data_IF_471110599031
#
_entry.id   IF_471110599031
#
_cell.length_a   1.000
_cell.length_b   1.000
_cell.length_c   1.000
_cell.angle_alpha   90.00
_cell.angle_beta   90.00
_cell.angle_gamma   90.00
#
_symmetry.space_group_name_H-M   'P 1'
#
loop_
_entity.id
_entity.type
_entity.pdbx_description
1 polymer ?
#
# COMPACT_ATOMS: atom_id res chain seq x y z
N UNK A 1 -28.49 -11.89 -8.96
CA UNK A 1 -27.50 -11.24 -7.55
C UNK A 1 -26.32 -11.95 -7.89
N UNK A 2 -24.91 -11.05 -7.97
CA UNK A 2 -23.26 -12.15 -8.46
C UNK A 2 -23.49 -12.89 -7.36
N UNK A 3 -23.28 -14.30 -7.91
CA UNK A 3 -22.66 -15.47 -7.21
C UNK A 3 -21.32 -15.67 -6.40
N UNK A 4 -22.03 -15.90 -4.49
CA UNK A 4 -20.92 -15.48 -3.26
C UNK A 4 -19.40 -16.34 -4.33
N UNK A 5 -19.34 -17.25 -5.40
CA UNK A 5 -18.25 -17.58 -5.64
C UNK A 5 -17.42 -16.44 -6.80
N UNK A 6 -18.73 -16.04 -7.56
CA UNK A 6 -18.14 -14.60 -8.38
C UNK A 6 -17.44 -13.39 -7.66
N UNK A 7 -17.87 -13.20 -6.60
CA UNK A 7 -17.30 -12.38 -5.91
C UNK A 7 -15.96 -12.47 -4.93
N UNK A 8 -16.23 -13.88 -4.46
CA UNK A 8 -14.99 -14.20 -3.69
C UNK A 8 -13.57 -14.10 -5.09
N UNK A 9 -14.22 -14.48 -6.42
CA UNK A 9 -12.93 -14.73 -7.31
C UNK A 9 -12.79 -13.63 -8.09
N UNK A 10 -13.20 -12.72 -8.25
CA UNK A 10 -13.57 -10.91 -8.28
C UNK A 10 -12.29 -10.34 -7.05
N UNK A 11 -12.75 -10.48 -5.84
CA UNK A 11 -11.81 -9.61 -4.38
C UNK A 11 -10.82 -10.66 -5.08
N UNK A 12 -9.89 -11.31 -5.08
CA UNK A 12 -8.54 -11.95 -5.07
C UNK A 12 -8.30 -12.24 -5.91
N UNK A 13 -8.90 -11.89 -7.65
CA UNK A 13 -8.31 -11.13 -8.47
C UNK A 13 -7.83 -9.88 -8.57
N UNK A 14 -8.33 -9.17 -7.54
CA UNK A 14 -8.14 -7.05 -7.18
C UNK A 14 -6.83 -7.23 -6.55
N UNK A 15 -6.39 -8.36 -5.44
CA UNK A 15 -5.39 -8.44 -4.83
C UNK A 15 -4.12 -8.37 -5.44
N UNK A 16 -3.82 -9.34 -6.59
CA UNK A 16 -2.85 -9.54 -7.27
C UNK A 16 -2.77 -8.03 -8.19
N UNK A 17 -3.38 -7.18 -8.39
CA UNK A 17 -3.30 -5.46 -8.54
C UNK A 17 -2.66 -4.99 -8.06
N UNK A 18 -3.37 -4.75 -6.62
CA UNK A 18 -2.97 -4.07 -5.44
C UNK A 18 -1.54 -4.41 -4.79
N UNK A 19 -1.05 -5.96 -5.31
CA UNK A 19 0.22 -6.16 -4.86
C UNK A 19 1.05 -5.68 -5.48
N UNK A 20 0.81 -5.40 -6.97
CA UNK A 20 1.79 -4.63 -7.85
C UNK A 20 1.95 -3.43 -7.77
N UNK A 21 0.96 -2.84 -7.44
CA UNK A 21 1.08 -1.19 -6.74
C UNK A 21 2.09 -1.34 -5.60
N UNK A 22 1.94 -2.05 -4.58
CA UNK A 22 2.52 -2.05 -3.14
C UNK A 22 4.14 -2.27 -3.70
N UNK A 23 4.14 -3.55 -4.86
CA UNK A 23 6.01 -3.54 -4.93
C UNK A 23 6.64 -2.16 -5.95
N UNK A 24 5.65 -1.54 -6.43
CA UNK A 24 6.01 -0.56 -7.37
C UNK A 24 6.43 0.87 -6.45
N UNK A 25 5.38 1.03 -5.15
CA UNK A 25 5.76 1.95 -4.00
C UNK A 25 7.09 1.28 -3.61
N UNK A 26 7.63 0.10 -2.76
CA UNK A 26 8.85 -0.10 -2.59
C UNK A 26 10.06 -0.62 -3.64
N UNK A 27 9.30 -0.28 -4.46
CA UNK A 27 11.04 0.37 -5.69
C UNK A 27 11.48 1.35 -5.90
N UNK A 28 10.42 2.15 -5.73
CA UNK A 28 10.48 4.00 -5.35
C UNK A 28 11.31 4.25 -4.69
N UNK A 29 10.78 3.86 -2.90
CA UNK A 29 11.57 3.94 -1.87
C UNK A 29 12.98 3.44 -1.69
N UNK A 30 13.10 2.20 -2.11
CA UNK A 30 14.48 1.99 -2.37
C UNK A 30 15.37 2.78 -3.20
N UNK A 31 15.02 3.30 -4.22
CA UNK A 31 15.68 4.69 -5.34
C UNK A 31 15.79 5.64 -4.12
N UNK A 32 14.71 5.91 -3.63
CA UNK A 32 15.29 7.08 -2.53
C UNK A 32 16.18 6.96 -1.57
N UNK A 33 16.41 5.32 -0.68
CA UNK A 33 17.28 4.95 0.80
C UNK A 33 18.72 4.82 -0.74
N UNK A 34 18.72 4.72 -2.13
CA UNK A 34 20.18 4.69 -2.71
C UNK A 34 20.69 5.75 -3.31
N UNK A 35 19.45 7.12 -2.99
CA UNK A 35 19.99 8.10 -3.15
C UNK A 35 20.92 8.52 -1.93
N UNK A 36 20.06 8.51 -0.42
CA UNK A 36 20.71 8.66 0.08
C UNK A 36 22.00 7.61 1.20
N UNK A 37 22.28 6.56 0.27
CA UNK A 37 23.11 5.53 0.64
C UNK A 37 24.66 5.96 -0.20
N UNK A 38 24.42 6.35 -1.15
CA UNK A 38 25.28 6.60 -1.90
C UNK A 38 26.32 7.82 -1.35
N UNK A 39 25.43 8.81 -0.65
CA UNK A 39 25.76 10.08 -0.43
C UNK A 39 26.45 10.23 0.46
N UNK A 40 26.19 9.01 1.79
CA UNK A 40 26.67 8.69 2.97
C UNK A 40 27.91 8.13 2.83
N UNK A 41 27.59 6.93 1.56
CA UNK A 41 29.11 6.48 1.38
C UNK A 41 30.30 7.37 0.83
N UNK A 42 29.69 8.18 -0.19
CA UNK A 42 30.71 9.67 -0.80
C UNK A 42 31.04 10.63 0.30
N UNK A 43 31.30 10.24 1.70
CA UNK A 43 31.15 11.30 2.94
C UNK A 43 32.23 12.46 2.39
N UNK A 44 33.49 12.00 1.33
CA UNK A 44 34.27 13.10 0.60
C UNK A 44 33.43 14.08 -0.31
N UNK A 45 32.34 13.44 -0.58
CA UNK A 45 31.75 14.91 -2.05
C UNK A 45 31.08 15.38 -1.66
N UNK A 46 30.77 16.94 -1.42
CA UNK A 46 29.34 17.26 -0.73
C UNK A 46 28.52 17.34 -1.91
N UNK A 47 27.22 17.31 -0.64
CA UNK A 47 25.71 16.99 -1.40
C UNK A 47 25.84 18.61 -2.60
N UNK A 48 25.30 18.03 -3.73
CA UNK A 48 25.78 19.11 -4.80
C UNK A 48 24.09 18.70 -4.52
N UNK A 49 24.20 20.37 -5.01
CA UNK A 49 22.54 20.78 -5.68
C UNK A 49 22.36 19.71 -6.94
N UNK A 50 22.24 18.99 -7.18
CA UNK A 50 22.09 18.13 -8.73
C UNK A 50 21.62 16.93 -7.36
N UNK A 51 22.44 16.45 -6.51
CA UNK A 51 21.82 15.33 -5.44
C UNK A 51 20.43 15.33 -4.49
N UNK A 52 20.28 16.99 -4.20
CA UNK A 52 19.13 17.24 -3.67
C UNK A 52 17.78 17.59 -4.68
N UNK A 53 18.24 17.72 -5.78
CA UNK A 53 17.28 17.39 -7.09
C UNK A 53 16.68 16.34 -7.33
N UNK A 54 17.95 15.23 -7.40
CA UNK A 54 18.23 13.89 -7.47
C UNK A 54 16.79 13.10 -6.75
N UNK A 55 17.14 13.41 -5.39
CA UNK A 55 16.38 13.22 -4.18
C UNK A 55 15.01 13.81 -4.41
N UNK A 56 14.49 14.99 -4.42
CA UNK A 56 13.27 15.64 -4.93
C UNK A 56 12.84 15.46 -5.72
N UNK A 57 13.20 14.47 -6.88
CA UNK A 57 12.83 14.05 -8.11
C UNK A 57 12.60 12.88 -7.75
N UNK A 58 12.88 11.86 -6.97
CA UNK A 58 12.70 10.56 -6.54
C UNK A 58 11.42 10.55 -5.73
N UNK A 59 11.18 11.51 -5.12
CA UNK A 59 10.21 12.28 -3.57
C UNK A 59 8.92 12.36 -4.85
N UNK A 60 8.85 12.71 -5.58
CA UNK A 60 8.02 13.23 -6.94
C UNK A 60 7.57 11.95 -7.61
N UNK A 61 8.22 11.03 -7.66
CA UNK A 61 7.62 9.56 -8.72
C UNK A 61 7.24 8.72 -7.17
N UNK A 62 7.86 9.05 -6.24
CA UNK A 62 6.96 8.09 -4.96
C UNK A 62 5.94 8.78 -4.60
N UNK A 63 5.42 9.90 -4.56
CA UNK A 63 4.44 10.85 -4.04
C UNK A 63 3.10 10.16 -5.32
N UNK A 64 3.72 10.03 -6.79
CA UNK A 64 2.84 9.41 -8.00
C UNK A 64 2.61 8.20 -7.42
N UNK A 65 3.67 7.41 -7.40
CA UNK A 65 2.95 5.62 -7.12
C UNK A 65 2.26 5.78 -5.92
N UNK A 66 2.08 6.05 -4.74
CA UNK A 66 1.18 6.33 -3.55
C UNK A 66 -0.24 6.80 -4.06
N UNK A 67 -0.20 8.00 -5.17
CA UNK A 67 -1.66 8.41 -5.41
C UNK A 67 -2.04 7.49 -6.13
N UNK A 68 -1.45 6.69 -6.94
CA UNK A 68 -1.92 5.86 -7.63
C UNK A 68 -2.28 4.36 -6.78
N UNK A 69 -1.33 4.07 -6.11
CA UNK A 69 -1.70 2.91 -5.02
C UNK A 69 -3.17 3.52 -4.38
N UNK A 70 -3.18 4.52 -3.67
CA UNK A 70 -4.74 4.95 -3.01
C UNK A 70 -5.66 4.73 -4.01
N UNK A 71 -5.60 5.17 -5.17
CA UNK A 71 -6.84 5.12 -6.18
C UNK A 71 -7.23 3.54 -6.07
N UNK A 72 -6.37 2.84 -6.90
CA UNK A 72 -6.29 1.42 -6.63
C UNK A 72 -7.39 0.92 -5.30
N UNK A 73 -6.39 1.27 -3.74
CA UNK A 73 -7.30 0.59 -2.94
C UNK A 73 -9.02 1.19 -2.47
N UNK A 74 -9.11 2.64 -2.91
CA UNK A 74 -10.14 2.99 -2.49
C UNK A 74 -11.48 2.45 -3.68
N UNK A 75 -10.82 2.09 -4.89
CA UNK A 75 -11.81 1.48 -5.83
C UNK A 75 -12.16 0.07 -5.47
N UNK A 76 -10.84 -0.99 -4.37
CA UNK A 76 -10.62 -1.87 -4.35
C UNK A 76 -11.56 -2.24 -2.77
N UNK A 77 -11.30 -1.41 -2.14
CA UNK A 77 -12.60 -1.07 -0.68
C UNK A 77 -13.63 -1.02 -0.86
N UNK A 78 -13.86 0.19 -1.71
CA UNK A 78 -15.09 0.41 -2.48
C UNK A 78 -16.09 -1.24 -3.03
N UNK A 79 -15.43 -1.52 -3.56
CA UNK A 79 -16.63 -3.52 -3.87
C UNK A 79 -16.39 -3.83 -2.93
N UNK A 80 -15.32 -4.27 -2.15
CA UNK A 80 -15.65 -5.21 -0.70
C UNK A 80 -16.58 -5.13 -0.01
N UNK A 81 -16.69 -3.55 0.90
CA UNK A 81 -17.54 -2.95 1.99
C UNK A 81 -19.07 -3.03 1.18
N UNK A 82 -18.85 -3.26 -0.19
CA UNK A 82 -20.69 -3.38 -1.08
C UNK A 82 -20.26 -4.98 -0.97
N UNK A 83 -20.03 -5.87 -1.52
CA UNK A 83 -20.08 -6.79 -2.02
C UNK A 83 -19.53 -7.90 -1.35
N UNK A 84 -18.71 -7.93 0.02
CA UNK A 84 -18.54 -8.66 0.80
C UNK A 84 -19.27 -9.40 1.84
N UNK A 85 -20.11 -8.32 2.47
CA UNK A 85 -21.43 -8.48 3.50
C UNK A 85 -22.00 -9.67 2.82
N UNK A 86 -22.07 -9.76 1.67
CA UNK A 86 -23.07 -11.13 0.81
C UNK A 86 -22.25 -12.61 1.44
N UNK A 87 -21.11 -12.39 1.47
CA UNK A 87 -20.05 -13.53 1.74
C UNK A 87 -19.62 -13.76 3.24
N UNK A 88 -19.65 -12.67 3.91
CA UNK A 88 -18.90 -12.50 4.97
C UNK A 88 -20.31 -12.09 6.20
N UNK A 89 -21.06 -11.51 6.17
CA UNK A 89 -21.93 -11.08 6.71
C UNK A 89 -21.22 -9.87 7.57
N UNK A 90 -22.73 -9.58 8.31
CA UNK A 90 -21.58 -7.81 9.14
C UNK A 90 -20.62 -8.29 10.20
N UNK A 91 -20.76 -9.29 10.63
CA UNK A 91 -19.97 -9.40 12.15
C UNK A 91 -18.08 -9.29 11.67
N UNK A 92 -18.26 -10.26 10.54
CA UNK A 92 -17.24 -10.32 9.43
C UNK A 92 -16.47 -8.88 9.09
N UNK A 93 -16.78 -8.11 8.37
CA UNK A 93 -17.04 -6.84 7.82
C UNK A 93 -16.55 -5.88 8.67
N UNK A 94 -16.79 -5.83 10.10
CA UNK A 94 -15.84 -5.34 11.05
C UNK A 94 -13.95 -4.82 10.81
N UNK A 95 -13.89 -5.68 11.15
CA UNK A 95 -12.19 -6.01 11.21
C UNK A 95 -11.97 -5.58 9.34
N UNK A 96 -12.50 -5.92 8.46
CA UNK A 96 -12.37 -5.29 7.09
C UNK A 96 -11.84 -3.86 7.01
N UNK A 97 -13.56 -3.51 7.42
CA UNK A 97 -13.62 -1.95 7.83
C UNK A 97 -12.21 -1.42 8.45
N UNK A 98 -11.94 -1.86 9.89
CA UNK A 98 -11.02 -1.70 10.67
C UNK A 98 -9.74 -1.29 9.88
N UNK A 99 -9.57 -2.31 9.21
CA UNK A 99 -7.97 -2.39 8.28
C UNK A 99 -7.93 -1.47 7.44
N UNK A 100 -9.28 -0.83 6.32
CA UNK A 100 -9.34 -0.40 5.68
C UNK A 100 -9.24 1.40 6.25
N UNK A 101 -9.93 1.44 7.12
CA UNK A 101 -9.40 2.54 7.67
C UNK A 101 -7.64 3.20 7.89
N UNK A 102 -7.18 1.46 8.44
CA UNK A 102 -5.99 2.06 9.24
C UNK A 102 -4.77 2.13 7.91
N UNK A 103 -5.22 1.44 6.53
CA UNK A 103 -4.47 1.55 5.61
C UNK A 103 -4.50 2.76 5.04
N UNK A 104 -5.33 3.74 4.62
CA UNK A 104 -6.15 4.97 4.52
C UNK A 104 -5.27 6.26 5.39
N UNK A 105 -5.21 5.61 6.80
CA UNK A 105 -4.22 6.72 7.64
C UNK A 105 -3.20 6.27 7.68
N UNK A 106 -2.78 5.52 7.39
CA UNK A 106 -0.68 4.97 7.20
C UNK A 106 -0.79 5.85 5.95
N UNK A 107 -1.41 5.56 4.96
CA UNK A 107 -1.12 6.25 3.61
C UNK A 107 -1.30 7.83 3.33
N UNK A 108 -2.51 8.56 4.08
CA UNK A 108 -2.00 9.93 4.48
C UNK A 108 -0.94 10.20 5.46
N UNK A 109 -0.67 9.97 6.05
CA UNK A 109 0.88 10.00 6.85
C UNK A 109 1.66 10.11 6.61
N UNK A 110 2.03 9.02 5.49
CA UNK A 110 3.15 8.62 4.52
C UNK A 110 3.40 9.72 3.58
N UNK A 111 2.15 10.17 2.31
CA UNK A 111 1.95 11.45 2.07
C UNK A 111 2.65 12.69 2.57
N UNK A 112 2.05 12.89 4.12
CA UNK A 112 2.22 13.56 4.67
C UNK A 112 3.51 13.90 5.02
N UNK A 113 4.29 12.83 5.26
CA UNK A 113 5.54 13.33 5.40
C UNK A 113 6.46 13.17 4.32
N UNK A 114 6.25 13.01 3.01
CA UNK A 114 6.83 13.76 2.00
C UNK A 114 6.66 14.56 1.35
N UNK A 115 6.03 15.56 1.22
CA UNK A 115 4.91 16.63 1.40
C UNK A 115 5.91 17.71 2.34
N UNK A 116 6.17 16.96 3.65
CA UNK A 116 6.87 17.73 4.83
C UNK A 116 8.84 17.98 3.95
N UNK A 117 9.05 17.27 3.00
CA UNK A 117 10.39 17.14 2.70
C UNK A 117 11.04 18.42 2.05
N UNK A 118 9.74 19.06 1.32
CA UNK A 118 9.82 19.93 0.26
C UNK A 118 10.49 21.16 1.24
N UNK A 119 11.48 21.83 0.61
CA UNK A 119 12.30 23.23 1.40
C UNK A 119 12.97 22.78 2.46
N UNK A 120 13.36 21.44 2.97
CA UNK A 120 14.29 21.01 3.79
C UNK A 120 15.48 21.27 3.24
N UNK A 121 16.86 21.35 4.11
CA UNK A 121 17.90 21.63 4.39
C UNK A 121 18.31 20.35 4.29
N UNK A 122 19.89 19.68 3.99
CA UNK A 122 20.26 18.50 3.68
C UNK A 122 19.98 17.57 5.54
N UNK A 123 21.03 18.30 5.96
CA UNK A 123 20.83 17.89 7.27
C UNK A 123 19.10 17.21 7.76
N UNK A 124 18.41 17.68 7.45
CA UNK A 124 16.82 17.87 8.12
C UNK A 124 16.39 16.55 7.32
N UNK A 125 16.98 17.00 5.71
CA UNK A 125 16.33 15.40 4.87
C UNK A 125 17.22 14.10 5.17
N UNK A 126 18.28 14.08 5.56
CA UNK A 126 19.33 12.82 6.59
C UNK A 126 18.40 12.57 7.36
N UNK A 127 17.83 13.60 8.67
CA UNK A 127 17.16 13.12 9.82
C UNK A 127 15.75 12.66 9.96
N UNK A 128 14.91 13.16 8.78
CA UNK A 128 14.15 12.51 7.97
C UNK A 128 13.66 10.93 7.68
N UNK A 129 15.23 10.73 7.14
CA UNK A 129 14.79 9.52 6.04
C UNK A 129 14.66 8.06 6.92
N UNK A 130 15.02 8.06 7.87
CA UNK A 130 14.57 6.58 8.84
C UNK A 130 13.04 7.02 9.09
N UNK A 131 12.66 7.72 9.10
CA UNK A 131 10.92 8.33 9.49
C UNK A 131 10.16 7.37 7.78
N UNK A 132 11.25 8.21 6.84
CA UNK A 132 10.01 7.56 5.67
C UNK A 132 10.08 6.44 4.94
N UNK A 133 11.27 5.91 5.42
CA UNK A 133 11.83 3.88 4.73
C UNK A 133 10.78 3.57 6.04
N UNK A 134 10.81 3.79 7.34
CA UNK A 134 9.92 3.02 7.89
C UNK A 134 8.33 3.37 7.79
N UNK A 135 8.23 4.44 7.26
CA UNK A 135 6.82 4.33 7.07
C UNK A 135 6.16 3.93 5.86
N UNK A 136 6.81 4.02 4.48
CA UNK A 136 6.28 3.26 3.55
C UNK A 136 6.68 1.81 3.39
N UNK A 137 7.54 1.24 4.45
CA UNK A 137 7.65 -0.03 4.61
C UNK A 137 6.56 -0.74 5.42
N UNK A 138 6.23 0.22 6.45
CA UNK A 138 5.25 -0.38 7.32
C UNK A 138 3.57 -0.60 6.49
N UNK A 139 3.31 0.81 6.23
CA UNK A 139 1.86 0.69 4.89
C UNK A 139 2.28 -0.35 4.11
N UNK A 140 3.17 -0.63 2.91
CA UNK A 140 3.02 -2.16 2.38
C UNK A 140 2.80 -3.29 2.99
N UNK A 141 3.63 -2.96 4.12
CA UNK A 141 3.38 -4.47 5.06
C UNK A 141 2.04 -4.47 5.73
N UNK A 142 1.16 -3.48 5.74
CA UNK A 142 -0.30 -3.60 6.38
C UNK A 142 -1.53 -3.77 4.76
N UNK A 143 -0.98 -3.35 4.17
CA UNK A 143 -1.74 -3.46 2.27
C UNK A 143 -1.79 -4.90 2.33
N UNK A 144 -0.47 -5.62 2.46
CA UNK A 144 0.21 -7.02 2.02
C UNK A 144 -0.41 -7.82 3.29
N UNK A 145 -0.21 -7.94 4.39
CA UNK A 145 -1.46 -8.29 5.62
C UNK A 145 -2.49 -8.66 5.45
N UNK A 146 -3.06 -7.47 4.98
CA UNK A 146 -4.72 -7.42 5.05
C UNK A 146 -4.98 -7.96 3.81
N UNK A 147 -4.58 -8.26 3.02
CA UNK A 147 -4.93 -8.98 1.26
C UNK A 147 -4.33 -10.46 1.79
N UNK A 148 -3.50 -10.90 2.33
CA UNK A 148 -3.59 -12.44 2.80
C UNK A 148 -4.43 -12.36 3.64
N UNK A 149 -5.00 -11.96 5.15
CA UNK A 149 -5.44 -12.38 5.63
C UNK A 149 -6.63 -12.36 4.85
N UNK A 150 -8.10 -12.27 4.28
CA UNK A 150 -8.46 -11.78 3.77
C UNK A 150 -8.77 -12.89 2.44
N UNK A 151 -7.41 -13.05 1.80
CA UNK A 151 -7.37 -14.18 0.93
C UNK A 151 -7.85 -15.66 1.49
N UNK A 152 -7.28 -15.53 2.80
CA UNK A 152 -7.06 -17.22 3.95
C UNK A 152 -8.28 -17.43 4.15
N UNK A 153 -9.45 -16.35 4.36
CA UNK A 153 -10.70 -16.49 4.70
C UNK A 153 -11.67 -16.49 3.52
N UNK A 154 -11.24 -15.79 1.99
CA UNK A 154 -12.02 -16.23 1.46
C UNK A 154 -11.72 -17.09 0.63
N UNK A 155 -10.75 -17.96 0.78
CA UNK A 155 -10.30 -19.38 0.29
C UNK A 155 -10.75 -20.38 1.29
N UNK A 156 -10.97 -20.33 2.60
CA UNK A 156 -11.63 -20.85 3.33
C UNK A 156 -13.12 -21.01 3.19
N UNK A 157 -13.98 -19.93 2.59
CA UNK A 157 -15.31 -19.60 2.41
C UNK A 157 -15.99 -20.28 0.77
N UNK A 158 -14.95 -19.91 -0.04
CA UNK A 158 -14.85 -20.53 -1.19
C UNK A 158 -15.00 -22.39 -1.19
N UNK A 159 -14.23 -23.06 -0.76
CA UNK A 159 -14.12 -24.44 -0.84
C UNK A 159 -15.63 -24.68 -0.14
N UNK A 160 -16.64 -23.78 1.05
CA UNK A 160 -17.80 -24.32 1.46
C UNK A 160 -18.76 -24.00 0.59
N UNK A 161 -18.61 -23.18 -0.47
CA UNK A 161 -19.26 -23.01 -1.94
C UNK A 161 -19.35 -24.13 -2.79
N UNK A 162 -17.85 -24.72 -3.19
CA UNK A 162 -17.62 -25.29 -3.86
C UNK A 162 -17.77 -26.80 -3.79
N UNK A 163 -18.24 -27.15 -2.60
CA UNK A 163 -18.04 -28.49 -1.85
C UNK A 163 -19.74 -28.42 -1.77
N UNK A 164 -20.99 -27.44 -1.66
CA UNK A 164 -22.12 -27.56 -1.30
C UNK A 164 -22.69 -26.63 -2.63
N UNK A 165 -22.71 -26.93 -3.53
CA UNK A 165 -23.37 -25.99 -4.67
C UNK A 165 -24.45 -25.99 -4.35
N UNK A 166 -24.88 -24.50 -4.29
CA UNK A 166 -26.82 -24.71 -4.04
C UNK A 166 -27.63 -25.57 -5.21
N UNK A 167 -28.69 -26.77 -3.94
CA UNK A 167 -29.32 -27.61 -4.07
C UNK A 167 -30.39 -26.82 -4.47
N UNK A 168 -30.77 -26.65 -6.50
CA UNK A 168 -32.01 -26.12 -7.00
C UNK A 168 -33.13 -26.70 -6.39
#
# INVERSE_FOLDING_TARGET
MPDALEIINSVIAQHGKVTEHVKTTGTRMNDIDAVFSVQRAAYKVAWSASSVKEMLDKRDQLMETLTIMEEGLKKHFAYEEKALPLVFGELLMKDILDAHKTINEQLEKTKATLKGLDGLDKEELFARRTELVDSVHDLRKTVVDHAHDEEEILGMVRKVFEQRPAKN
#
